data_IF_736938165957
#
_entry.id   IF_736938165957
#
_cell.length_a   1.000
_cell.length_b   1.000
_cell.length_c   1.000
_cell.angle_alpha   90.00
_cell.angle_beta   90.00
_cell.angle_gamma   90.00
#
_symmetry.space_group_name_H-M   'P 1'
#
loop_
_entity.id
_entity.type
_entity.pdbx_description
1 polymer ?
#
# COMPACT_ATOMS: atom_id res chain seq x y z
N UNK A 1 18.43 3.42 11.47
CA UNK A 1 17.96 1.78 10.21
C UNK A 1 18.96 2.04 9.26
N UNK A 2 19.47 0.60 8.94
CA UNK A 2 20.78 0.32 7.93
C UNK A 2 19.89 0.05 6.93
N UNK A 3 20.50 -0.61 5.97
CA UNK A 3 19.81 -1.35 4.61
C UNK A 3 19.81 -2.41 5.39
N UNK A 4 20.73 -3.36 5.91
CA UNK A 4 20.50 -4.93 6.45
C UNK A 4 19.14 -4.55 7.24
N UNK A 5 18.83 -3.60 7.87
CA UNK A 5 17.77 -3.20 9.07
C UNK A 5 16.57 -3.25 8.25
N UNK A 6 16.69 -2.68 7.09
CA UNK A 6 15.35 -2.70 6.31
C UNK A 6 15.19 -4.04 5.24
N UNK A 7 16.28 -4.74 5.16
CA UNK A 7 15.93 -5.78 4.36
C UNK A 7 16.05 -7.47 4.90
N UNK A 8 16.21 -7.13 6.46
CA UNK A 8 16.19 -8.21 6.98
C UNK A 8 14.65 -8.36 8.15
N UNK A 9 14.09 -7.03 8.13
CA UNK A 9 13.97 -6.46 8.97
C UNK A 9 12.52 -7.24 9.11
N UNK A 10 12.03 -7.53 10.12
CA UNK A 10 10.50 -8.25 10.28
C UNK A 10 9.12 -7.46 10.91
N UNK A 11 9.51 -6.39 11.50
CA UNK A 11 8.82 -5.29 12.53
C UNK A 11 8.76 -3.62 11.28
N UNK A 12 7.81 -3.24 10.86
CA UNK A 12 7.33 -2.44 10.10
C UNK A 12 7.26 -1.40 10.60
N UNK A 13 7.23 -0.95 11.95
CA UNK A 13 7.27 0.05 12.92
C UNK A 13 8.93 1.04 12.95
N UNK A 14 10.05 0.15 13.17
CA UNK A 14 11.09 0.96 12.87
C UNK A 14 11.25 1.78 11.46
N UNK A 15 10.66 1.04 10.79
CA UNK A 15 10.64 1.07 9.02
C UNK A 15 9.82 2.65 8.38
N UNK A 16 8.77 2.10 9.23
CA UNK A 16 7.46 3.46 9.09
C UNK A 16 8.17 4.60 9.31
N UNK A 17 8.89 4.69 11.03
CA UNK A 17 9.58 5.43 11.60
C UNK A 17 10.83 6.24 10.77
N UNK A 18 11.19 5.40 10.04
CA UNK A 18 12.20 5.78 8.94
C UNK A 18 11.91 6.53 7.94
N UNK A 19 10.72 6.25 7.09
CA UNK A 19 9.92 6.62 5.91
C UNK A 19 9.22 8.33 6.27
N UNK A 20 8.96 8.21 7.42
CA UNK A 20 8.16 9.84 7.75
C UNK A 20 7.86 10.81 7.31
N UNK A 21 9.59 11.07 6.96
CA UNK A 21 9.66 12.49 6.35
C UNK A 21 10.01 11.93 4.89
N UNK A 22 10.66 11.47 4.28
CA UNK A 22 10.98 10.35 3.34
C UNK A 22 10.53 9.99 2.30
N UNK A 23 9.18 9.97 2.18
CA UNK A 23 8.55 9.53 1.11
C UNK A 23 6.86 9.86 1.13
N UNK A 24 6.72 10.03 -0.15
CA UNK A 24 5.55 10.92 -0.31
C UNK A 24 4.19 10.68 0.42
N UNK A 25 3.29 11.20 0.34
CA UNK A 25 1.32 10.81 1.00
C UNK A 25 0.81 9.58 -0.05
N UNK A 26 1.52 9.85 -0.91
CA UNK A 26 0.98 8.72 -2.22
C UNK A 26 1.47 7.75 -1.65
N UNK A 27 2.51 7.04 -1.86
CA UNK A 27 3.18 5.81 -1.36
C UNK A 27 3.14 5.69 0.39
N UNK A 28 3.04 6.27 1.30
CA UNK A 28 1.83 6.09 2.29
C UNK A 28 0.77 5.12 2.34
N UNK A 29 -0.23 6.19 1.21
CA UNK A 29 -1.58 5.75 1.32
C UNK A 29 -1.18 4.27 1.21
N UNK A 30 -0.52 4.12 -0.25
CA UNK A 30 -0.65 2.85 -0.89
C UNK A 30 -0.33 1.65 -0.70
N UNK A 31 0.75 1.96 0.55
CA UNK A 31 1.35 1.20 1.67
C UNK A 31 0.14 0.69 2.91
N UNK A 32 -0.73 1.46 3.39
CA UNK A 32 -1.38 1.22 4.03
C UNK A 32 -3.06 0.53 3.41
N UNK A 33 -3.21 0.93 1.95
CA UNK A 33 -4.14 0.29 1.18
C UNK A 33 -3.79 -1.03 0.91
N UNK A 34 -2.39 -1.52 1.00
CA UNK A 34 -2.35 -3.03 0.29
C UNK A 34 -2.21 -3.64 1.63
N UNK A 35 -1.88 -3.17 2.60
CA UNK A 35 -2.08 -3.94 3.94
C UNK A 35 -3.85 -3.86 4.48
N UNK A 36 -4.62 -3.29 4.04
CA UNK A 36 -5.79 -3.33 4.43
C UNK A 36 -6.06 -4.69 3.84
N UNK A 37 -5.92 -4.78 2.16
CA UNK A 37 -6.33 -5.48 1.10
C UNK A 37 -5.67 -6.93 1.07
N UNK A 38 -4.43 -7.16 1.96
CA UNK A 38 -3.99 -8.20 1.97
C UNK A 38 -4.57 -9.17 3.30
N UNK A 39 -4.77 -8.23 4.32
CA UNK A 39 -5.24 -8.69 5.14
C UNK A 39 -6.76 -9.65 5.32
N UNK A 40 -6.83 -11.00 6.15
CA UNK A 40 -7.34 -11.61 5.95
C UNK A 40 -8.61 -11.64 6.77
N UNK A 41 -10.16 -11.18 6.02
CA UNK A 41 -11.37 -11.07 6.43
C UNK A 41 -11.47 -12.62 6.99
N UNK A 42 -12.09 -12.40 8.34
CA UNK A 42 -13.04 -14.08 9.09
C UNK A 42 -14.51 -13.98 8.08
N UNK A 43 -15.18 -12.98 7.97
CA UNK A 43 -16.34 -12.96 7.32
C UNK A 43 -16.45 -13.03 5.99
N UNK A 44 -15.02 -12.60 5.02
CA UNK A 44 -14.87 -12.31 4.01
C UNK A 44 -14.51 -11.32 3.38
N UNK A 45 -14.08 -11.54 2.34
CA UNK A 45 -13.72 -10.03 1.42
C UNK A 45 -15.25 -9.80 0.90
N UNK A 46 -16.12 -8.99 1.22
CA UNK A 46 -17.49 -8.32 0.19
C UNK A 46 -17.00 -7.55 -0.87
N UNK A 47 -17.92 -7.96 -1.88
CA UNK A 47 -17.45 -7.27 -2.84
C UNK A 47 -17.62 -5.27 -2.71
N UNK A 48 -18.68 -4.97 -1.91
CA UNK A 48 -18.50 -3.49 -1.21
C UNK A 48 -16.97 -2.97 -0.71
N UNK A 49 -16.60 -3.82 -0.38
CA UNK A 49 -15.12 -3.93 0.45
C UNK A 49 -14.16 -3.80 -0.36
N UNK A 50 -14.11 -4.45 -1.61
CA UNK A 50 -13.16 -4.79 -2.86
C UNK A 50 -13.93 -3.73 -3.59
N UNK A 51 -14.19 -2.55 -3.91
CA UNK A 51 -14.70 -1.53 -4.58
C UNK A 51 -14.06 -0.38 -3.69
N UNK A 52 -14.38 -0.32 -2.58
CA UNK A 52 -13.51 0.43 -1.84
C UNK A 52 -12.36 0.91 -1.44
N UNK A 53 -11.42 -0.73 -1.51
CA UNK A 53 -9.85 -0.05 -1.63
C UNK A 53 -9.52 0.07 -3.32
N UNK A 54 -10.26 -0.63 -4.48
CA UNK A 54 -9.82 -0.19 -5.44
C UNK A 54 -10.20 1.12 -5.71
N UNK A 55 -11.33 2.14 -4.97
CA UNK A 55 -11.28 2.76 -4.93
C UNK A 55 -10.57 4.34 -4.09
N UNK A 56 -10.01 3.92 -2.95
CA UNK A 56 -8.80 4.38 -2.53
C UNK A 56 -7.56 4.23 -3.14
N UNK A 57 -7.24 3.35 -3.67
CA UNK A 57 -5.94 3.37 -4.61
C UNK A 57 -5.97 4.54 -5.42
N UNK A 58 -6.91 3.79 -6.65
CA UNK A 58 -7.11 5.61 -7.26
C UNK A 58 -6.95 6.78 -6.61
N UNK A 59 -7.52 6.98 -5.45
CA UNK A 59 -7.20 8.33 -4.89
C UNK A 59 -5.74 8.62 -4.13
N UNK A 60 -5.32 7.66 -3.67
CA UNK A 60 -3.82 7.62 -3.44
C UNK A 60 -3.18 7.98 -4.76
N UNK A 61 -3.54 7.82 -6.21
CA UNK A 61 -2.51 8.34 -7.36
C UNK A 61 -3.52 9.64 -7.87
N UNK A 62 -4.20 10.37 -7.17
CA UNK A 62 -5.43 11.58 -7.20
C UNK A 62 -4.79 12.38 -7.05
N UNK A 63 -4.45 13.82 -7.19
CA UNK A 63 -4.27 14.86 -6.89
C UNK A 63 -6.31 15.77 -6.86
N UNK A 64 -6.96 14.68 -7.11
CA UNK A 64 -8.48 15.55 -7.87
C UNK A 64 -9.26 14.64 -6.88
N UNK A 65 -10.10 15.11 -5.51
CA UNK A 65 -10.58 14.65 -4.41
C UNK A 65 -12.21 14.57 -4.79
N UNK A 66 -12.93 14.67 -5.93
CA UNK A 66 -14.05 15.29 -6.03
C UNK A 66 -15.03 13.83 -5.99
N UNK A 67 -14.61 12.81 -6.80
CA UNK A 67 -15.19 11.50 -6.40
C UNK A 67 -15.51 10.94 -5.43
N UNK A 68 -14.38 11.34 -4.13
CA UNK A 68 -14.48 10.51 -2.97
C UNK A 68 -14.73 10.52 -1.87
N UNK A 69 -15.58 12.19 -1.76
CA UNK A 69 -16.40 12.35 -1.32
C UNK A 69 -17.83 11.60 -1.34
N UNK A 70 -18.02 11.93 -2.48
CA UNK A 70 -19.22 11.16 -2.93
C UNK A 70 -19.49 10.15 -2.46
N UNK A 71 -18.42 8.94 -3.00
CA UNK A 71 -18.30 7.54 -2.33
C UNK A 71 -18.69 7.47 -0.72
N UNK A 72 -17.59 8.23 -0.28
CA UNK A 72 -17.54 8.14 1.21
C UNK A 72 -19.07 8.41 2.05
N UNK A 73 -19.82 10.00 1.34
CA UNK A 73 -20.99 10.10 1.66
C UNK A 73 -22.20 8.76 1.59
N UNK A 74 -22.02 7.79 0.58
CA UNK A 74 -22.55 6.62 0.49
C UNK A 74 -22.53 5.24 1.02
N UNK A 75 -21.10 5.81 1.63
CA UNK A 75 -20.64 4.01 2.26
C UNK A 75 -20.90 4.96 3.47
N UNK A 76 -20.77 5.88 4.14
CA UNK A 76 -21.28 6.68 5.33
C UNK A 76 -22.84 6.52 5.92
N UNK A 77 -23.59 6.38 4.60
CA UNK A 77 -25.67 6.45 5.09
C UNK A 77 -25.54 4.76 4.97
N UNK A 78 -24.71 3.86 4.46
CA UNK A 78 -24.87 2.41 4.68
C UNK A 78 -24.19 2.41 6.52
N UNK A 79 -23.45 2.84 6.99
CA UNK A 79 -22.86 2.78 7.83
C UNK A 79 -23.83 3.18 9.24
N UNK A 80 -24.39 4.15 8.79
CA UNK A 80 -25.57 4.77 10.14
C UNK A 80 -26.49 3.71 10.43
N UNK A 81 -26.53 2.73 9.67
CA UNK A 81 -27.71 1.67 9.23
C UNK A 81 -26.99 0.48 10.11
N UNK A 82 -25.61 0.47 10.31
CA UNK A 82 -25.25 -0.83 11.19
C UNK A 82 -24.09 -0.67 11.85
N UNK A 83 -24.97 -0.73 13.25
CA UNK A 83 -23.72 -0.73 14.56
C UNK A 83 -22.60 -1.45 14.46
N UNK A 84 -22.00 -1.93 13.51
CA UNK A 84 -20.95 -2.65 13.05
C UNK A 84 -19.98 -2.32 12.20
N UNK A 85 -19.34 -1.13 12.08
CA UNK A 85 -17.65 -1.20 11.39
C UNK A 85 -17.00 -1.72 12.11
N UNK A 86 -16.72 -2.75 10.86
CA UNK A 86 -15.43 -3.55 11.43
C UNK A 86 -14.12 -2.72 11.73
N UNK A 87 -13.14 -2.83 12.39
CA UNK A 87 -11.93 -1.94 12.69
C UNK A 87 -10.70 -1.74 11.46
N UNK A 88 -11.20 -2.78 10.06
CA UNK A 88 -10.20 -3.09 9.44
C UNK A 88 -11.25 -1.93 7.71
N UNK A 89 -12.53 -2.12 7.56
CA UNK A 89 -13.26 -0.87 7.09
C UNK A 89 -12.40 0.89 7.81
N UNK A 90 -12.17 0.57 9.08
CA UNK A 90 -11.92 1.93 9.38
C UNK A 90 -10.54 2.04 8.91
N UNK A 91 -9.80 1.22 9.42
CA UNK A 91 -8.16 0.51 8.82
C UNK A 91 -7.83 1.32 7.22
N UNK A 92 -9.11 1.10 6.21
CA UNK A 92 -9.28 1.48 4.83
C UNK A 92 -9.56 2.85 4.47
N UNK A 93 -10.17 3.23 5.41
CA UNK A 93 -11.04 4.61 5.52
C UNK A 93 -10.07 5.45 6.24
N UNK A 94 -9.21 5.42 7.28
CA UNK A 94 -8.10 5.89 7.85
C UNK A 94 -7.01 5.86 6.71
N UNK A 95 -6.72 4.93 5.96
CA UNK A 95 -5.71 5.47 4.96
C UNK A 95 -6.21 6.10 4.05
N UNK A 96 -7.35 5.42 3.19
CA UNK A 96 -7.82 6.51 1.97
C UNK A 96 -7.76 8.29 2.03
N UNK A 97 -8.30 8.87 3.40
CA UNK A 97 -9.30 9.61 2.93
C UNK A 97 -8.47 11.02 4.10
N UNK A 98 -6.78 10.67 4.34
CA UNK A 98 -6.63 11.92 5.00
C UNK A 98 -5.96 12.61 4.44
N UNK A 99 -6.63 13.61 4.24
CA UNK A 99 -5.87 15.46 3.97
C UNK A 99 -6.84 16.30 3.74
N UNK A 100 -8.20 16.47 4.38
CA UNK A 100 -8.92 17.42 3.63
C UNK A 100 -10.22 17.38 5.23
N UNK A 101 -10.30 16.87 6.13
CA UNK A 101 -11.11 17.25 6.98
C UNK A 101 -10.97 16.53 8.69
N UNK A 102 -10.15 17.42 9.16
CA UNK A 102 -10.37 17.46 10.73
C UNK A 102 -11.47 17.11 11.45
N UNK A 103 -12.76 17.97 11.15
CA UNK A 103 -13.82 17.50 11.85
C UNK A 103 -14.58 16.03 11.79
N UNK A 104 -13.74 14.74 11.11
CA UNK A 104 -14.09 13.60 10.91
C UNK A 104 -14.23 12.58 12.23
N UNK A 105 -13.39 13.03 12.83
CA UNK A 105 -13.31 11.86 14.30
C UNK A 105 -13.51 13.03 15.48
N UNK A 106 -14.47 13.34 15.80
CA UNK A 106 -14.54 13.88 17.13
C UNK A 106 -14.78 12.90 18.66
N UNK A 107 -13.95 11.88 18.37
CA UNK A 107 -14.41 10.50 19.32
C UNK A 107 -13.12 9.36 19.35
N UNK A 108 -11.79 10.32 19.32
CA UNK A 108 -10.39 9.31 19.26
C UNK A 108 -9.53 9.85 19.11
N UNK A 109 -9.40 10.92 20.74
CA UNK A 109 -7.70 11.84 20.84
C UNK A 109 -7.75 12.89 19.68
N UNK A 110 -7.13 14.09 20.06
CA UNK A 110 -6.74 15.14 19.90
C UNK A 110 -5.36 14.87 19.22
N UNK A 111 -5.49 15.29 17.57
CA UNK A 111 -4.41 15.60 16.74
C UNK A 111 -4.79 15.35 15.48
N UNK A 112 -4.44 16.23 14.81
CA UNK A 112 -4.47 16.77 13.00
C UNK A 112 -3.17 15.92 12.78
N UNK A 113 -3.86 14.41 12.10
CA UNK A 113 -2.68 13.61 11.92
C UNK A 113 -2.09 13.71 10.90
N UNK A 114 -0.89 14.15 10.64
CA UNK A 114 -0.61 13.56 9.04
C UNK A 114 -1.07 12.25 8.28
N UNK A 115 -0.27 11.95 7.03
CA UNK A 115 -0.71 10.94 6.50
C UNK A 115 -0.15 9.52 7.06
N UNK A 116 1.58 9.94 7.35
CA UNK A 116 2.23 9.01 7.54
C UNK A 116 1.31 8.31 9.46
N UNK A 117 0.88 9.27 9.94
CA UNK A 117 0.35 9.00 11.47
C UNK A 117 -1.14 8.16 11.81
N UNK A 118 -1.97 8.44 10.30
CA UNK A 118 -3.17 7.35 10.07
C UNK A 118 -2.46 6.46 9.26
N UNK A 119 -1.72 6.12 8.35
CA UNK A 119 -1.30 4.81 8.16
C UNK A 119 -0.89 3.67 9.58
N UNK A 120 -0.13 4.59 10.30
CA UNK A 120 0.42 3.98 11.39
C UNK A 120 -0.46 2.94 11.99
N UNK A 121 -1.74 4.34 12.65
CA UNK A 121 -2.68 3.67 13.72
C UNK A 121 -3.64 2.39 12.38
N UNK A 122 -3.56 2.54 11.49
CA UNK A 122 -4.08 1.38 10.19
C UNK A 122 -3.56 0.25 10.62
N UNK A 123 -2.09 0.49 10.37
CA UNK A 123 -1.12 -0.84 10.44
C UNK A 123 -1.15 -1.71 12.42
N UNK A 124 -1.35 -0.70 12.93
CA UNK A 124 -1.65 -0.72 14.86
C UNK A 124 -3.00 -1.75 14.78
N UNK A 125 -3.81 -1.15 14.64
CA UNK A 125 -5.31 -1.66 14.54
C UNK A 125 -5.66 -3.47 13.11
N UNK A 126 -4.65 -3.56 12.62
CA UNK A 126 -4.63 -4.74 12.15
C UNK A 126 -3.73 -5.37 12.60
N UNK A 127 -2.54 -5.18 13.20
CA UNK A 127 -1.81 -6.41 13.68
C UNK A 127 -2.62 -6.79 15.60
N UNK A 128 -3.23 -5.90 16.29
CA UNK A 128 -3.56 -5.52 17.37
C UNK A 128 -4.84 -6.14 17.48
N UNK A 129 -5.71 -6.55 16.31
CA UNK A 129 -6.97 -7.39 16.18
C UNK A 129 -6.64 -8.85 16.92
N UNK A 130 -7.68 -9.10 17.53
CA UNK A 130 -7.70 -10.34 18.06
C UNK A 130 -8.80 -11.63 17.01
N UNK A 131 -8.14 -12.52 16.92
CA UNK A 131 -8.45 -13.44 15.89
C UNK A 131 -8.98 -14.55 16.40
N UNK A 132 -8.46 -15.08 17.72
CA UNK A 132 -9.27 -15.71 18.84
C UNK A 132 -9.20 -16.00 19.98
N UNK A 133 -10.56 -16.26 20.90
CA UNK A 133 -9.94 -16.17 21.99
C UNK A 133 -8.74 -16.71 23.03
N UNK A 134 -8.20 -17.79 22.75
CA UNK A 134 -7.00 -18.13 22.97
C UNK A 134 -5.50 -16.70 22.71
N UNK A 135 -4.93 -16.48 24.05
CA UNK A 135 -3.74 -15.45 23.78
C UNK A 135 -2.83 -15.97 23.21
N UNK A 136 -2.20 -17.30 23.04
CA UNK A 136 -0.86 -17.59 22.72
C UNK A 136 -1.19 -17.89 21.16
N UNK A 137 -2.45 -17.96 20.41
CA UNK A 137 -2.54 -17.64 18.94
C UNK A 137 -2.56 -16.54 18.47
N UNK A 138 -3.19 -14.99 19.35
CA UNK A 138 -3.43 -13.94 19.44
C UNK A 138 -1.92 -13.26 18.98
N UNK A 139 -0.79 -13.65 19.83
CA UNK A 139 0.97 -13.44 19.44
C UNK A 139 1.06 -13.61 18.54
N UNK A 140 0.83 -14.95 18.01
CA UNK A 140 1.50 -15.40 16.49
C UNK A 140 0.90 -14.53 15.39
N UNK A 141 -0.14 -14.65 15.23
CA UNK A 141 -0.92 -13.76 14.00
C UNK A 141 -0.27 -12.44 14.38
N UNK A 142 -0.25 -11.87 15.33
CA UNK A 142 0.57 -10.51 15.44
C UNK A 142 1.97 -10.19 15.12
N UNK A 143 2.54 -11.60 14.72
CA UNK A 143 3.77 -11.44 14.38
C UNK A 143 4.07 -11.14 12.93
N UNK A 144 3.15 -12.44 12.61
CA UNK A 144 2.76 -12.91 10.79
C UNK A 144 2.30 -11.59 10.30
N UNK A 145 1.23 -10.70 11.02
CA UNK A 145 1.00 -8.99 10.45
C UNK A 145 1.66 -8.13 10.00
N UNK A 146 3.23 -8.40 11.37
CA UNK A 146 4.40 -7.72 11.39
C UNK A 146 5.54 -8.31 9.82
N UNK A 147 5.68 -9.09 10.09
CA UNK A 147 6.27 -9.62 9.10
C UNK A 147 5.67 -9.43 7.36
N UNK A 148 4.48 -9.61 7.38
CA UNK A 148 3.86 -9.23 5.59
C UNK A 148 4.04 -7.83 5.77
N UNK A 149 3.32 -6.85 6.98
CA UNK A 149 3.37 -5.61 6.63
C UNK A 149 4.44 -4.88 6.24
N UNK A 150 5.83 -5.55 6.97
CA UNK A 150 7.51 -5.20 6.90
C UNK A 150 7.85 -5.80 4.96
N UNK A 151 7.01 -7.00 4.79
CA UNK A 151 7.53 -7.33 3.59
C UNK A 151 6.38 -6.73 2.43
N UNK A 152 5.33 -5.90 2.79
CA UNK A 152 4.79 -5.13 2.15
C UNK A 152 5.01 -3.67 1.84
N UNK A 153 5.47 -3.42 3.02
CA UNK A 153 6.23 -1.54 3.09
C UNK A 153 7.94 -2.13 1.90
N UNK A 154 8.52 -3.41 1.58
CA UNK A 154 9.97 -3.54 0.34
C UNK A 154 8.90 -3.65 -1.00
N UNK A 155 7.50 -3.94 -0.97
CA UNK A 155 6.79 -4.10 -1.98
C UNK A 155 6.88 -2.24 -2.46
N UNK A 156 6.41 -2.20 -1.79
CA UNK A 156 5.57 -0.57 -2.33
C UNK A 156 6.62 0.51 -2.43
N UNK A 157 7.55 0.85 -1.40
CA UNK A 157 8.88 1.32 -0.86
C UNK A 157 10.37 0.83 -2.04
N UNK A 158 10.41 -0.31 -2.09
CA UNK A 158 11.84 -0.46 -2.70
C UNK A 158 12.41 -0.72 -1.33
N UNK A 159 14.02 -0.37 -1.89
CA UNK A 159 15.09 -0.16 -1.07
C UNK A 159 15.21 1.09 -0.86
N UNK A 160 14.96 1.64 0.06
CA UNK A 160 15.54 3.66 0.14
C UNK A 160 16.53 4.30 0.56
N UNK A 161 17.53 3.13 0.62
CA UNK A 161 19.26 3.36 0.90
C UNK A 161 19.63 2.84 -0.99
N UNK A 162 18.82 2.03 -2.02
CA UNK A 162 19.54 2.49 -2.75
C UNK A 162 19.14 3.90 -3.75
N UNK A 163 20.15 4.01 -4.07
CA UNK A 163 20.00 5.28 -5.12
C UNK A 163 20.52 4.31 -6.99
N UNK A 164 19.14 3.96 -7.25
CA UNK A 164 19.19 3.79 -8.72
C UNK A 164 18.03 4.91 -9.59
N UNK A 165 18.57 5.70 -10.34
CA UNK A 165 17.77 6.43 -11.00
C UNK A 165 17.79 5.49 -12.49
N UNK A 166 16.23 5.10 -12.45
CA UNK A 166 15.62 4.45 -13.83
C UNK A 166 16.14 4.82 -15.47
N UNK A 167 16.73 4.35 -16.32
CA UNK A 167 17.40 5.27 -17.36
C UNK A 167 16.25 5.46 -18.45
N UNK A 168 16.26 6.30 -18.78
CA UNK A 168 15.32 7.01 -20.31
C UNK A 168 15.59 6.09 -20.90
N UNK A 169 16.73 5.72 -21.32
CA UNK A 169 16.39 4.91 -22.70
C UNK A 169 15.93 4.08 -22.49
N UNK A 170 15.73 3.03 -21.23
CA UNK A 170 14.97 1.62 -21.03
C UNK A 170 13.28 1.98 -20.85
N UNK A 171 13.47 3.47 -20.82
CA UNK A 171 11.37 3.62 -21.31
C UNK A 171 10.90 3.92 -22.77
N UNK A 172 11.47 2.99 -23.03
CA UNK A 172 10.16 2.78 -24.60
C UNK A 172 8.72 2.89 -24.47
N UNK A 173 8.03 3.50 -25.61
CA UNK A 173 6.32 3.33 -25.94
C UNK A 173 5.87 2.28 -25.31
N UNK A 174 6.77 0.83 -26.03
CA UNK A 174 6.17 -0.36 -25.25
C UNK A 174 6.49 -1.12 -23.57
N UNK A 175 6.95 -0.51 -23.68
CA UNK A 175 7.09 -1.02 -21.55
C UNK A 175 6.50 0.08 -21.33
N UNK A 176 6.17 1.21 -21.68
CA UNK A 176 5.48 2.09 -20.76
C UNK A 176 4.34 1.79 -21.09
N UNK A 177 3.30 1.44 -22.31
CA UNK A 177 2.09 0.99 -22.27
C UNK A 177 2.16 -0.79 -21.65
N UNK A 178 2.91 -1.56 -21.70
CA UNK A 178 2.81 -2.96 -21.33
C UNK A 178 2.53 -2.50 -19.41
N UNK A 179 3.27 -1.65 -19.16
CA UNK A 179 3.66 -0.90 -17.64
C UNK A 179 2.20 -0.58 -17.12
N UNK A 180 1.80 0.35 -17.63
CA UNK A 180 0.96 1.23 -17.50
C UNK A 180 -0.59 0.42 -17.33
N UNK A 181 -0.80 -1.02 -18.29
CA UNK A 181 -1.63 -2.03 -18.80
C UNK A 181 -1.62 -2.87 -17.16
N UNK A 182 -0.36 -3.21 -17.31
CA UNK A 182 -0.27 -4.03 -15.44
C UNK A 182 -0.91 -3.51 -14.42
N UNK A 183 -0.78 -1.92 -14.44
CA UNK A 183 -0.47 -1.25 -12.99
C UNK A 183 -2.36 -1.05 -13.03
N UNK A 184 -2.72 -0.28 -14.58
CA UNK A 184 -3.90 0.10 -13.95
C UNK A 184 -5.07 -1.08 -14.21
N UNK A 185 -4.81 -2.56 -14.50
CA UNK A 185 -5.58 -3.46 -14.07
C UNK A 185 -5.69 -4.52 -12.97
N UNK A 186 -4.33 -4.47 -12.79
CA UNK A 186 -3.64 -4.92 -11.74
C UNK A 186 -3.50 -6.47 -12.22
N UNK A 187 -2.85 -6.23 -12.93
CA UNK A 187 -2.92 -7.77 -14.10
C UNK A 187 -1.28 -8.19 -13.44
N UNK A 188 -0.83 -8.00 -12.52
CA UNK A 188 0.47 -8.36 -11.81
C UNK A 188 1.28 -9.72 -12.20
N UNK A 189 0.34 -10.58 -12.55
CA UNK A 189 0.80 -11.72 -12.91
C UNK A 189 1.49 -12.04 -14.54
N UNK A 190 1.29 -10.79 -15.44
CA UNK A 190 1.92 -10.49 -16.55
C UNK A 190 3.60 -9.77 -16.37
N UNK A 191 3.76 -9.12 -15.00
CA UNK A 191 5.15 -8.77 -14.48
C UNK A 191 6.15 -9.20 -15.25
N UNK A 192 6.38 -10.95 -15.40
CA UNK A 192 7.37 -11.39 -15.57
C UNK A 192 7.86 -10.89 -17.79
N UNK A 193 6.41 -10.61 -17.90
CA UNK A 193 6.91 -10.22 -19.99
C UNK A 193 7.45 -8.82 -19.83
N UNK A 194 6.66 -7.99 -18.26
CA UNK A 194 7.59 -6.97 -18.79
C UNK A 194 9.11 -6.79 -18.24
N UNK A 195 9.23 -7.72 -17.66
CA UNK A 195 11.17 -8.29 -16.93
C UNK A 195 11.53 -8.27 -18.21
N UNK A 196 10.76 -9.30 -19.39
CA UNK A 196 11.70 -9.78 -20.54
C UNK A 196 11.56 -8.55 -21.53
N UNK A 197 11.15 -7.76 -21.59
CA UNK A 197 10.61 -6.58 -22.41
C UNK A 197 11.58 -5.86 -21.96
N UNK A 198 11.96 -5.65 -20.74
CA UNK A 198 13.16 -4.90 -20.16
C UNK A 198 14.32 -4.97 -20.57
N UNK A 199 14.51 -6.12 -20.24
CA UNK A 199 15.93 -6.96 -21.04
C UNK A 199 15.85 -6.88 -22.33
N UNK A 200 15.09 -7.17 -23.40
CA UNK A 200 15.28 -6.96 -24.47
C UNK A 200 15.43 -5.44 -25.15
N UNK A 201 14.89 -4.17 -24.15
CA UNK A 201 15.36 -2.78 -24.36
C UNK A 201 16.87 -2.57 -23.45
N UNK A 202 17.60 -3.25 -23.32
CA UNK A 202 19.19 -3.19 -22.90
C UNK A 202 19.02 -2.68 -21.05
N UNK A 203 18.00 -3.56 -20.28
CA UNK A 203 18.20 -3.14 -19.42
C UNK A 203 18.99 -3.68 -18.53
N UNK A 204 20.21 -3.60 -17.49
CA UNK A 204 21.13 -3.71 -17.06
C UNK A 204 20.96 -4.12 -15.03
N UNK A 205 19.74 -3.28 -14.71
CA UNK A 205 19.18 -3.56 -13.15
C UNK A 205 18.83 -4.71 -12.75
N UNK A 206 19.70 -5.25 -12.17
CA UNK A 206 19.02 -7.31 -11.92
C UNK A 206 17.82 -6.96 -10.84
N UNK A 207 18.31 -5.80 -10.15
CA UNK A 207 17.29 -5.94 -8.57
C UNK A 207 15.74 -5.88 -9.52
N UNK A 208 15.54 -4.65 -10.09
CA UNK A 208 13.94 -4.37 -11.06
C UNK A 208 13.79 -5.84 -11.92
N UNK A 209 14.47 -6.58 -12.68
CA UNK A 209 14.24 -7.63 -13.46
C UNK A 209 13.81 -8.57 -12.21
N UNK A 210 14.67 -9.46 -11.60
CA UNK A 210 14.53 -10.19 -10.76
C UNK A 210 13.56 -9.81 -9.80
N UNK A 211 12.83 -8.96 -9.26
CA UNK A 211 11.73 -8.52 -8.62
C UNK A 211 10.70 -8.25 -9.70
N UNK A 212 10.14 -8.14 -10.59
CA UNK A 212 9.29 -8.45 -11.59
C UNK A 212 9.00 -9.61 -11.82
N UNK A 213 10.53 -10.52 -11.90
CA UNK A 213 9.93 -12.08 -11.94
C UNK A 213 9.57 -12.95 -10.54
N UNK A 214 9.68 -12.31 -9.68
CA UNK A 214 9.21 -12.81 -8.42
C UNK A 214 8.35 -13.11 -8.73
N UNK A 215 7.92 -14.51 -7.45
CA UNK A 215 6.25 -14.81 -7.67
C UNK A 215 5.32 -13.91 -5.95
N UNK A 216 6.13 -13.04 -5.94
CA UNK A 216 5.90 -11.89 -3.97
C UNK A 216 4.76 -11.58 -4.45
N UNK A 217 4.03 -11.28 -3.64
CA UNK A 217 2.88 -10.53 -4.01
C UNK A 217 2.79 -9.21 -4.13
N UNK A 218 2.70 -8.66 -5.45
CA UNK A 218 2.23 -7.23 -6.33
C UNK A 218 1.17 -6.52 -5.32
N UNK A 219 1.60 -5.31 -5.35
CA UNK A 219 0.70 -4.33 -5.56
C UNK A 219 0.45 -3.10 -5.85
N UNK A 220 -0.15 -2.44 -6.27
CA UNK A 220 -0.52 -0.57 -6.44
C UNK A 220 0.09 0.04 -5.68
N UNK A 221 1.03 0.68 -6.84
CA UNK A 221 2.46 1.46 -5.91
C UNK A 221 3.56 0.39 -5.70
N UNK A 222 3.81 -0.52 -6.17
CA UNK A 222 5.10 -1.45 -6.83
C UNK A 222 5.94 -0.56 -6.94
N UNK A 223 7.12 -0.80 -6.38
CA UNK A 223 8.35 0.35 -6.51
C UNK A 223 8.82 0.16 -7.98
N UNK A 224 8.94 -1.26 -8.43
CA UNK A 224 9.61 -1.08 -9.65
C UNK A 224 8.83 -0.45 -10.53
N UNK A 225 7.28 -0.75 -10.71
CA UNK A 225 6.50 0.01 -11.82
C UNK A 225 6.05 1.50 -11.41
N UNK A 226 6.47 2.18 -9.98
CA UNK A 226 6.29 3.34 -9.92
C UNK A 226 7.49 3.77 -10.82
N UNK A 227 8.83 3.23 -10.61
CA UNK A 227 10.06 3.48 -11.19
C UNK A 227 10.03 3.52 -13.14
N UNK A 228 9.27 2.39 -13.44
CA UNK A 228 8.85 2.43 -14.95
C UNK A 228 8.16 3.56 -15.28
N UNK A 229 7.25 4.15 -14.42
CA UNK A 229 6.20 5.01 -15.25
C UNK A 229 6.29 6.23 -14.67
N UNK A 230 7.98 6.34 -13.48
CA UNK A 230 7.77 8.06 -13.03
C UNK A 230 6.87 8.68 -12.20
N UNK A 231 6.27 7.57 -11.21
CA UNK A 231 5.45 8.36 -10.30
C UNK A 231 5.73 9.14 -9.33
N UNK A 232 6.95 8.63 -9.42
CA UNK A 232 7.79 9.41 -7.94
C UNK A 232 9.22 9.84 -8.52
N UNK A 233 9.47 10.24 -9.76
CA UNK A 233 10.77 10.30 -10.37
C UNK A 233 11.31 11.63 -9.06
N UNK A 234 12.06 11.61 -8.67
CA UNK A 234 13.27 12.44 -7.81
C UNK A 234 13.47 13.27 -8.58
#
# INVERSE_FOLDING_TARGET
MTEDDWQLGANPEPMLRYLEVRMTDRKMRLFGIACCRRYPLEEGITPAYVKLLDYAEKLADSVEDSEGERIWEKLQKRQDDRSQTSDHSLACLLVAFTGKNEQFFRKGKEGCGTVSDWVREACRLLIERPRHEESRSNRYFREMERMQQADTLREIIGNPFAQTAFDVNWRNTNILDIATKIYEQKEFENLPILADALQDAGCNWTEIIDHLRSSESHFRGCWALDAILSFDAK
#
